data_IF_793054590639
#
_entry.id   IF_793054590639
#
_cell.length_a   1.000
_cell.length_b   1.000
_cell.length_c   1.000
_cell.angle_alpha   90.00
_cell.angle_beta   90.00
_cell.angle_gamma   90.00
#
_symmetry.space_group_name_H-M   'P 1'
#
loop_
_entity.id
_entity.type
_entity.pdbx_description
1 polymer ?
#
# COMPACT_ATOMS: atom_id res chain seq x y z
N UNK A 1 -20.29 -13.91 -20.85
CA UNK A 1 -19.16 -14.14 -19.76
C UNK A 1 -19.77 -13.27 -18.85
N UNK A 2 -20.01 -12.10 -19.22
CA UNK A 2 -20.59 -10.74 -17.91
C UNK A 2 -21.75 -11.65 -16.97
N UNK A 3 -22.65 -12.07 -17.92
CA UNK A 3 -23.90 -12.08 -17.37
C UNK A 3 -23.82 -13.44 -16.60
N UNK A 4 -22.70 -14.64 -16.31
CA UNK A 4 -22.70 -15.64 -15.97
C UNK A 4 -22.09 -15.55 -14.84
N UNK A 5 -20.96 -14.59 -14.59
CA UNK A 5 -20.25 -13.86 -13.28
C UNK A 5 -21.95 -13.59 -12.57
N UNK A 6 -22.58 -12.37 -13.33
CA UNK A 6 -23.64 -11.88 -12.71
C UNK A 6 -24.62 -12.96 -11.94
N UNK A 7 -24.83 -13.39 -12.49
CA UNK A 7 -25.64 -14.60 -12.12
C UNK A 7 -25.37 -15.80 -10.40
N UNK A 8 -23.97 -15.97 -11.16
CA UNK A 8 -23.20 -17.21 -10.90
C UNK A 8 -22.31 -16.26 -8.97
N UNK A 9 -22.17 -15.18 -8.85
CA UNK A 9 -21.65 -13.73 -7.82
C UNK A 9 -22.42 -13.21 -7.78
N UNK A 10 -23.63 -12.69 -8.05
CA UNK A 10 -24.53 -11.92 -7.65
C UNK A 10 -25.27 -12.41 -6.15
N UNK A 11 -25.59 -13.43 -5.87
CA UNK A 11 -26.20 -14.02 -4.12
C UNK A 11 -24.31 -13.86 -3.64
N UNK A 12 -23.49 -13.67 -3.61
CA UNK A 12 -22.21 -13.31 -2.79
C UNK A 12 -22.08 -11.98 -2.80
N UNK A 13 -22.91 -10.97 -3.52
CA UNK A 13 -22.12 -9.77 -3.62
C UNK A 13 -21.24 -9.30 -2.24
N UNK A 14 -22.70 -9.01 -1.33
CA UNK A 14 -22.00 -8.92 0.05
C UNK A 14 -21.02 -9.40 0.48
N UNK A 15 -20.91 -10.54 0.21
CA UNK A 15 -19.64 -11.31 0.90
C UNK A 15 -18.34 -10.95 0.42
N UNK A 16 -18.30 -11.17 -0.69
CA UNK A 16 -17.44 -10.68 -1.49
C UNK A 16 -16.93 -8.82 -1.34
N UNK A 17 -17.87 -8.03 -1.12
CA UNK A 17 -17.94 -6.72 -0.51
C UNK A 17 -16.82 -6.72 0.92
N UNK A 18 -17.51 -7.38 1.48
CA UNK A 18 -16.86 -7.45 2.80
C UNK A 18 -15.45 -8.21 2.61
N UNK A 19 -15.20 -9.61 1.97
CA UNK A 19 -14.05 -9.24 1.47
C UNK A 19 -12.82 -8.38 1.24
N UNK A 20 -13.71 -7.56 0.26
CA UNK A 20 -12.87 -6.58 -0.39
C UNK A 20 -12.16 -5.73 0.69
N UNK A 21 -13.40 -5.30 1.53
CA UNK A 21 -12.94 -3.90 2.50
C UNK A 21 -12.37 -4.51 3.39
N UNK A 22 -11.97 -5.93 3.93
CA UNK A 22 -10.84 -6.19 5.01
C UNK A 22 -10.45 -6.12 4.46
N UNK A 23 -9.74 -6.36 3.03
CA UNK A 23 -8.45 -6.21 2.28
C UNK A 23 -7.78 -5.06 2.43
N UNK A 24 -8.73 -4.29 1.75
CA UNK A 24 -8.23 -2.90 1.61
C UNK A 24 -8.17 -2.15 3.14
N UNK A 25 -8.80 -2.78 4.19
CA UNK A 25 -7.78 -2.57 5.58
C UNK A 25 -6.75 -2.60 6.19
N UNK A 26 -6.54 -3.95 5.43
CA UNK A 26 -5.20 -4.73 5.76
C UNK A 26 -3.95 -3.98 5.07
N UNK A 27 -4.52 -3.68 3.58
CA UNK A 27 -3.41 -3.29 2.95
C UNK A 27 -3.11 -1.76 3.35
N UNK A 28 -4.00 -0.48 3.48
CA UNK A 28 -3.73 0.65 4.23
C UNK A 28 -3.68 0.79 5.51
N UNK A 29 -3.82 -0.25 6.61
CA UNK A 29 -3.48 0.61 8.02
C UNK A 29 -1.96 -0.42 8.56
N UNK A 30 -1.78 -1.54 7.58
CA UNK A 30 -0.52 -2.29 8.15
C UNK A 30 0.68 -1.05 8.00
N UNK A 31 0.60 -0.69 6.68
CA UNK A 31 1.80 0.29 6.05
C UNK A 31 1.82 1.99 6.93
N UNK A 32 0.57 2.36 6.90
CA UNK A 32 0.16 3.80 7.39
C UNK A 32 0.58 3.93 8.87
N UNK A 33 0.85 2.73 9.96
CA UNK A 33 0.99 2.56 11.10
C UNK A 33 2.49 2.39 11.68
N UNK A 34 2.98 1.62 10.73
CA UNK A 34 4.30 1.11 10.34
C UNK A 34 5.27 2.31 10.37
N UNK A 35 4.42 3.47 8.68
CA UNK A 35 5.28 4.35 9.01
C UNK A 35 4.69 5.46 10.25
N UNK A 36 4.11 5.77 10.45
CA UNK A 36 3.66 6.94 11.42
C UNK A 36 4.74 6.93 12.40
N UNK A 37 4.14 5.80 13.57
CA UNK A 37 4.50 6.00 14.58
C UNK A 37 5.78 4.54 14.79
N UNK A 38 7.12 3.83 13.69
CA UNK A 38 7.92 3.64 13.80
C UNK A 38 8.92 3.94 13.23
N UNK A 39 8.67 4.36 11.72
CA UNK A 39 9.63 4.94 11.28
C UNK A 39 10.02 5.83 11.00
N UNK A 40 8.71 7.36 11.15
CA UNK A 40 8.82 8.35 11.26
C UNK A 40 10.08 8.58 12.23
N UNK A 41 9.69 8.23 13.73
CA UNK A 41 10.37 8.98 14.85
C UNK A 41 11.69 8.45 14.75
N UNK A 42 12.41 7.28 14.48
CA UNK A 42 13.54 6.72 14.34
C UNK A 42 14.75 7.51 13.38
N UNK A 43 13.85 8.20 12.10
CA UNK A 43 14.14 8.76 10.92
C UNK A 43 14.72 10.08 11.21
N UNK A 44 13.57 10.65 12.21
CA UNK A 44 13.60 12.04 12.81
C UNK A 44 14.76 12.18 13.93
N UNK A 45 15.08 10.83 14.63
CA UNK A 45 16.13 10.75 15.66
C UNK A 45 17.42 11.26 14.32
N UNK A 46 17.57 9.99 13.83
CA UNK A 46 18.56 10.03 13.08
C UNK A 46 19.19 11.33 12.06
N UNK A 47 18.39 12.14 11.51
CA UNK A 47 18.40 13.28 10.76
C UNK A 47 18.84 14.51 12.49
N UNK A 48 18.75 14.21 13.76
CA UNK A 48 18.92 14.87 14.80
C UNK A 48 20.70 14.46 15.14
N UNK A 49 20.68 13.02 14.69
CA UNK A 49 21.87 12.95 15.33
C UNK A 49 22.58 12.04 14.28
N UNK A 50 23.25 11.70 13.11
CA UNK A 50 23.55 11.00 12.11
C UNK A 50 24.65 10.37 12.41
N UNK A 51 26.01 10.83 13.25
CA UNK A 51 26.98 9.65 13.58
C UNK A 51 26.73 9.29 14.74
N UNK A 52 25.15 9.66 15.22
CA UNK A 52 25.43 8.30 16.80
C UNK A 52 24.87 6.40 16.04
N UNK A 53 25.85 5.86 16.03
CA UNK A 53 25.92 4.61 16.00
C UNK A 53 24.59 3.80 15.93
N UNK A 54 24.26 3.79 17.43
CA UNK A 54 23.03 3.06 18.35
C UNK A 54 21.88 3.70 17.11
N UNK A 55 21.77 4.60 16.75
CA UNK A 55 20.28 5.52 16.00
C UNK A 55 20.43 4.99 14.68
N UNK A 56 21.66 5.09 13.92
CA UNK A 56 22.10 4.39 12.80
C UNK A 56 21.78 2.85 12.38
N UNK A 57 22.11 1.98 13.49
CA UNK A 57 21.46 0.60 13.75
C UNK A 57 20.27 0.48 13.99
N UNK A 58 19.48 1.21 14.73
CA UNK A 58 17.94 1.23 15.03
C UNK A 58 17.53 1.53 13.74
N UNK A 59 17.84 3.05 13.09
CA UNK A 59 16.81 2.96 11.46
C UNK A 59 16.80 1.81 10.81
N UNK A 60 18.35 1.02 10.46
CA UNK A 60 18.28 0.32 9.83
C UNK A 60 17.36 -1.23 9.95
N UNK A 61 17.66 -1.53 11.34
CA UNK A 61 16.66 -2.35 11.83
C UNK A 61 15.32 -2.05 11.45
N UNK A 62 14.96 -1.00 11.87
CA UNK A 62 13.52 -0.21 11.61
C UNK A 62 12.91 -0.24 10.57
N UNK A 63 13.68 -0.45 9.41
CA UNK A 63 13.35 -0.27 8.25
C UNK A 63 13.19 -1.46 7.53
N UNK A 64 14.77 -2.36 7.92
CA UNK A 64 14.44 -3.72 7.65
C UNK A 64 13.70 -4.84 8.20
N UNK A 65 12.47 -4.15 9.23
CA UNK A 65 11.44 -4.90 9.81
C UNK A 65 10.18 -3.95 8.89
N UNK A 66 9.85 -2.86 8.74
CA UNK A 66 9.16 -2.60 7.79
C UNK A 66 9.26 -3.28 6.71
N UNK A 67 9.94 -3.39 5.79
CA UNK A 67 9.56 -4.43 4.65
C UNK A 67 9.34 -5.74 4.79
N UNK A 68 9.70 -6.02 6.28
CA UNK A 68 8.59 -7.19 6.11
C UNK A 68 7.49 -7.45 6.99
N UNK A 69 7.15 -6.67 7.11
CA UNK A 69 5.76 -5.96 7.71
C UNK A 69 4.64 -5.64 6.54
N UNK A 70 5.43 -4.56 5.37
CA UNK A 70 4.63 -4.72 3.96
C UNK A 70 4.54 -5.67 3.28
N UNK A 71 4.97 -7.61 3.57
CA UNK A 71 4.21 -8.31 3.55
C UNK A 71 2.97 -8.44 3.58
N UNK A 72 2.18 -7.96 4.29
CA UNK A 72 0.89 -8.07 4.79
C UNK A 72 0.34 -7.19 3.57
N UNK A 73 0.82 -6.51 3.19
CA UNK A 73 -0.05 -5.02 2.53
C UNK A 73 -0.02 -6.32 0.98
N UNK A 74 1.76 -6.71 0.50
CA UNK A 74 1.52 -7.26 -0.71
C UNK A 74 0.65 -8.64 -0.66
N UNK A 75 0.30 -9.13 0.32
CA UNK A 75 -0.78 -10.41 0.39
C UNK A 75 -2.62 -9.78 0.13
N UNK A 76 -2.24 -8.46 0.73
CA UNK A 76 -4.23 -7.83 0.59
C UNK A 76 -3.77 -7.36 -0.93
N UNK A 77 -3.19 -6.83 -1.39
CA UNK A 77 -3.04 -5.79 -2.39
C UNK A 77 -3.26 -6.94 -3.88
N UNK A 78 -3.24 -7.95 -4.44
CA UNK A 78 -3.67 -8.89 -5.30
C UNK A 78 -5.19 -9.35 -4.82
N UNK A 79 -5.37 -9.50 -3.52
CA UNK A 79 -7.17 -10.11 -3.50
C UNK A 79 -7.71 -8.60 -3.62
N UNK A 80 -7.32 -7.67 -3.44
CA UNK A 80 -8.40 -6.00 -3.97
C UNK A 80 -8.06 -5.66 -5.35
N UNK A 81 -7.10 -6.26 -6.13
CA UNK A 81 -6.78 -6.07 -7.37
C UNK A 81 -8.25 -7.21 -8.27
N UNK A 82 -8.22 -8.60 -7.77
CA UNK A 82 -9.33 -9.29 -7.81
C UNK A 82 -10.67 -9.07 -7.25
N UNK A 83 -11.09 -8.70 -6.45
CA UNK A 83 -12.12 -8.50 -5.90
C UNK A 83 -12.48 -6.87 -5.95
N UNK A 84 -11.71 -5.91 -6.44
CA UNK A 84 -12.55 -5.16 -7.03
C UNK A 84 -13.29 -5.15 -8.10
N UNK A 85 -12.38 -5.60 -9.05
CA UNK A 85 -12.94 -6.23 -10.63
C UNK A 85 -14.31 -6.68 -10.87
N UNK A 86 -14.29 -7.73 -9.81
CA UNK A 86 -15.30 -8.64 -9.18
C UNK A 86 -16.74 -8.02 -9.08
N UNK A 87 -16.63 -6.67 -8.16
CA UNK A 87 -17.59 -6.27 -7.48
C UNK A 87 -18.16 -4.92 -8.48
N UNK A 88 -16.93 -4.87 -9.26
CA UNK A 88 -17.53 -3.68 -10.06
C UNK A 88 -18.23 -4.37 -11.06
N UNK A 89 -18.07 -5.69 -11.46
CA UNK A 89 -19.32 -6.35 -13.08
C UNK A 89 -20.17 -6.86 -12.04
N UNK A 90 -20.12 -7.75 -11.19
CA UNK A 90 -21.11 -7.96 -10.54
C UNK A 90 -22.06 -6.98 -9.95
N UNK A 91 -21.94 -5.82 -9.39
CA UNK A 91 -22.47 -4.85 -9.13
C UNK A 91 -23.19 -3.91 -9.96
N UNK A 92 -23.01 -4.39 -11.55
CA UNK A 92 -23.23 -3.72 -12.55
C UNK A 92 -22.74 -1.96 -12.83
N UNK A 93 -21.61 -1.78 -11.92
CA UNK A 93 -21.56 -0.09 -12.35
C UNK A 93 -20.74 0.61 -13.26
N UNK A 94 -21.27 1.23 -13.87
CA UNK A 94 -20.88 1.99 -14.85
C UNK A 94 -20.31 3.53 -14.43
N UNK A 95 -19.43 4.05 -15.51
CA UNK A 95 -18.98 5.30 -15.75
C UNK A 95 -20.34 6.25 -16.03
N UNK A 96 -21.37 6.39 -15.60
CA UNK A 96 -22.32 7.21 -15.06
C UNK A 96 -22.31 7.09 -13.99
N UNK A 97 -21.97 6.57 -12.96
CA UNK A 97 -21.72 6.68 -11.36
C UNK A 97 -20.66 7.34 -11.11
N UNK A 98 -20.98 8.57 -10.62
CA UNK A 98 -20.05 9.50 -10.18
C UNK A 98 -18.98 9.00 -9.15
N UNK A 99 -19.26 8.42 -8.38
CA UNK A 99 -18.30 8.29 -7.54
C UNK A 99 -17.35 7.04 -7.38
N UNK A 100 -18.19 6.57 -8.60
CA UNK A 100 -17.24 5.28 -8.55
C UNK A 100 -15.95 5.86 -10.01
N UNK A 101 -16.74 6.63 -11.11
CA UNK A 101 -15.48 7.41 -11.90
C UNK A 101 -14.21 8.11 -10.81
N UNK A 102 -14.71 8.90 -9.95
CA UNK A 102 -13.70 8.98 -8.81
C UNK A 102 -12.75 8.42 -8.33
N UNK A 103 -13.41 6.97 -7.69
CA UNK A 103 -12.41 6.13 -7.02
C UNK A 103 -11.59 5.37 -7.91
N UNK A 104 -12.20 5.36 -9.60
CA UNK A 104 -11.09 4.83 -10.36
C UNK A 104 -9.85 5.91 -10.46
N UNK A 105 -10.34 6.98 -10.80
CA UNK A 105 -9.21 7.83 -11.05
C UNK A 105 -8.13 7.86 -9.99
N UNK A 106 -8.81 7.89 -8.77
CA UNK A 106 -7.97 7.51 -7.51
C UNK A 106 -7.39 6.04 -7.40
N UNK A 107 -7.82 5.00 -7.59
CA UNK A 107 -7.30 3.69 -8.20
C UNK A 107 -6.18 3.74 -8.83
N UNK A 108 -6.37 3.93 -10.28
CA UNK A 108 -5.42 3.60 -11.52
C UNK A 108 -4.45 5.07 -11.68
N UNK A 109 -4.74 6.10 -10.79
CA UNK A 109 -3.98 7.27 -11.28
C UNK A 109 -3.54 7.45 -9.86
N UNK A 110 -3.30 7.04 -8.63
CA UNK A 110 -2.70 7.05 -7.58
C UNK A 110 -2.32 5.97 -7.06
N UNK A 111 -2.84 4.85 -6.55
CA UNK A 111 -2.80 3.55 -5.72
C UNK A 111 -1.56 2.62 -7.01
N UNK A 112 -2.16 2.27 -8.23
CA UNK A 112 -1.46 1.26 -8.78
C UNK A 112 -0.12 1.81 -9.40
N UNK A 113 0.38 3.02 -9.99
CA UNK A 113 1.50 3.25 -9.68
C UNK A 113 2.52 3.21 -8.72
N UNK A 114 2.05 3.66 -7.37
CA UNK A 114 2.51 3.64 -6.26
C UNK A 114 3.01 2.10 -5.59
N UNK A 115 2.21 1.04 -5.80
CA UNK A 115 1.98 0.10 -5.84
C UNK A 115 3.37 -0.70 -6.34
N UNK A 116 3.36 -0.32 -8.00
CA UNK A 116 4.64 -0.69 -8.55
C UNK A 116 6.01 -0.41 -8.04
N UNK A 117 5.77 0.56 -7.74
CA UNK A 117 7.12 1.63 -6.87
C UNK A 117 7.51 1.16 -5.56
N UNK A 118 6.60 0.57 -5.00
CA UNK A 118 6.42 0.01 -3.88
C UNK A 118 7.46 -1.50 -4.16
N UNK A 119 6.77 -2.19 -4.55
CA UNK A 119 7.03 -3.49 -4.86
C UNK A 119 8.81 -3.59 -5.22
N UNK A 120 8.82 -2.76 -6.26
CA UNK A 120 10.37 -2.47 -6.62
C UNK A 120 11.08 -2.42 -5.44
N UNK A 121 11.03 -1.31 -5.10
CA UNK A 121 11.64 -0.26 -3.81
C UNK A 121 11.98 -1.87 -2.66
N UNK A 122 10.72 -2.62 -2.77
CA UNK A 122 10.77 -3.68 -1.36
C UNK A 122 11.86 -5.05 -1.77
N UNK A 123 11.21 -5.51 -3.14
CA UNK A 123 11.43 -6.86 -3.33
C UNK A 123 12.57 -7.08 -4.24
N UNK A 124 12.71 -6.23 -5.63
CA UNK A 124 13.50 -6.55 -6.52
C UNK A 124 15.18 -5.19 -6.59
N UNK A 125 15.06 -4.44 -6.79
CA UNK A 125 16.24 -3.70 -6.47
C UNK A 125 16.54 -3.06 -4.95
N UNK A 126 15.69 -3.20 -4.52
CA UNK A 126 15.75 -2.41 -3.05
C UNK A 126 15.81 -3.27 -2.04
N UNK A 127 15.92 -4.72 -2.45
CA UNK A 127 15.87 -5.51 -0.76
C UNK A 127 17.09 -5.21 -0.09
N UNK A 128 16.92 -4.35 1.14
CA UNK A 128 18.05 -3.96 2.02
C UNK A 128 18.81 -5.30 2.76
N UNK A 129 18.17 -6.01 2.99
CA UNK A 129 18.47 -7.39 4.13
C UNK A 129 19.68 -8.26 2.61
N UNK A 130 19.17 -8.09 1.57
CA UNK A 130 19.91 -9.13 0.73
C UNK A 130 21.42 -7.58 0.40
N UNK A 131 21.51 -6.26 0.05
CA UNK A 131 22.29 -5.60 0.40
C UNK A 131 22.96 -4.98 1.28
N UNK A 132 22.90 -5.41 2.47
CA UNK A 132 23.67 -5.65 3.82
C UNK A 132 24.40 -6.98 3.47
N UNK A 133 23.30 -8.32 3.58
CA UNK A 133 24.42 -9.88 3.86
C UNK A 133 25.58 -9.50 2.29
N UNK A 134 25.43 -9.05 1.13
CA UNK A 134 26.33 -8.42 0.21
C UNK A 134 27.59 -7.94 0.47
N UNK A 135 27.55 -7.09 1.91
CA UNK A 135 28.79 -6.13 2.45
C UNK A 135 28.75 -4.88 1.49
N UNK A 136 27.87 -4.32 1.33
CA UNK A 136 27.53 -3.41 0.17
C UNK A 136 26.96 -2.34 0.85
N UNK A 137 27.69 -1.54 1.97
CA UNK A 137 27.39 -0.16 2.59
C UNK A 137 26.79 0.69 2.07
N UNK A 138 27.48 1.37 1.05
CA UNK A 138 27.22 2.34 0.19
C UNK A 138 25.62 2.29 -0.70
N UNK A 139 25.64 1.34 -1.21
CA UNK A 139 24.20 0.83 -2.13
C UNK A 139 23.31 0.29 -1.04
N UNK A 140 23.30 -0.32 0.15
CA UNK A 140 22.05 0.10 1.22
C UNK A 140 22.19 1.40 1.71
N UNK A 141 22.89 2.16 2.25
CA UNK A 141 22.10 3.01 2.50
C UNK A 141 21.93 3.85 1.29
N UNK A 142 21.87 4.23 0.03
CA UNK A 142 21.27 4.59 -1.15
C UNK A 142 20.05 3.91 -0.91
N UNK A 143 19.57 2.45 -0.94
CA UNK A 143 18.17 2.29 -0.94
C UNK A 143 17.70 2.54 0.38
N UNK A 144 18.25 2.35 1.42
CA UNK A 144 17.18 3.25 2.91
C UNK A 144 17.18 4.56 2.46
N UNK A 145 17.68 5.20 1.73
CA UNK A 145 17.57 6.95 1.43
C UNK A 145 16.20 6.77 0.78
N UNK A 146 16.18 6.43 -0.57
CA UNK A 146 15.35 6.17 -1.72
C UNK A 146 14.00 5.52 -0.82
N UNK A 147 14.16 4.69 -0.93
CA UNK A 147 13.31 4.24 0.17
C UNK A 147 12.29 4.91 1.02
N UNK A 148 13.05 5.74 2.01
CA UNK A 148 12.78 6.65 3.14
C UNK A 148 11.48 7.67 2.40
N UNK A 149 12.89 8.39 1.20
CA UNK A 149 12.21 9.74 0.72
C UNK A 149 10.78 9.60 0.14
N UNK A 150 10.64 8.05 -1.20
CA UNK A 150 9.36 7.35 -0.95
C UNK A 150 8.50 7.57 -0.37
N UNK A 151 8.68 6.35 0.75
CA UNK A 151 7.60 6.98 2.04
C UNK A 151 6.97 7.94 2.41
N UNK A 152 7.82 8.93 2.72
CA UNK A 152 7.75 10.66 3.37
C UNK A 152 6.77 11.23 2.30
N UNK A 153 7.16 11.01 1.17
CA UNK A 153 6.38 11.70 0.35
C UNK A 153 4.86 10.82 -0.56
N UNK A 154 4.77 9.89 -0.45
CA UNK A 154 3.90 9.05 -0.58
C UNK A 154 3.25 8.78 0.20
N UNK A 155 3.12 8.12 1.41
CA UNK A 155 2.56 7.98 2.52
C UNK A 155 1.37 8.79 3.08
N UNK A 156 1.54 10.05 3.56
CA UNK A 156 0.39 11.01 3.45
C UNK A 156 -0.82 10.66 2.15
N UNK A 157 -0.61 11.00 1.34
CA UNK A 157 -1.45 10.76 -0.02
C UNK A 157 -1.90 9.24 0.14
N UNK A 158 -1.48 8.72 0.48
CA UNK A 158 -1.94 7.07 0.56
C UNK A 158 -3.51 7.28 2.06
N UNK A 159 -3.00 7.71 2.75
CA UNK A 159 -3.91 7.88 3.76
C UNK A 159 -4.73 8.50 3.75
N UNK A 160 -4.65 9.69 2.86
CA UNK A 160 -6.16 10.31 2.96
C UNK A 160 -6.83 9.95 1.46
N UNK A 161 -6.39 9.50 0.80
CA UNK A 161 -6.83 9.09 -0.68
C UNK A 161 -7.67 7.81 -0.21
N UNK A 162 -6.72 7.08 0.85
CA UNK A 162 -7.60 5.64 0.92
C UNK A 162 -8.69 5.74 1.78
N UNK A 163 -8.75 6.74 2.75
CA UNK A 163 -10.09 6.76 3.68
C UNK A 163 -11.16 7.38 2.74
N UNK A 164 -10.70 7.91 1.68
CA UNK A 164 -11.71 8.80 0.66
C UNK A 164 -12.31 7.49 -0.30
N UNK A 165 -11.52 6.50 -0.81
CA UNK A 165 -11.57 5.64 -1.78
C UNK A 165 -12.70 4.51 -0.68
N UNK A 166 -12.12 4.49 0.73
CA UNK A 166 -13.79 3.14 1.47
C UNK A 166 -14.68 4.36 1.77
N UNK A 167 -14.98 5.51 1.90
CA UNK A 167 -15.75 6.46 1.71
C UNK A 167 -16.58 6.24 0.58
N UNK A 168 -16.02 6.45 -0.65
CA UNK A 168 -16.66 6.55 -2.02
C UNK A 168 -17.23 4.78 -2.33
N UNK A 169 -15.97 3.80 -1.95
CA UNK A 169 -17.21 2.52 -1.88
C UNK A 169 -18.47 1.94 -1.01
N UNK A 170 -18.23 2.58 0.17
CA UNK A 170 -19.51 2.60 1.10
C UNK A 170 -20.87 3.56 0.96
N UNK A 171 -20.43 4.42 0.89
CA UNK A 171 -20.86 5.80 0.87
C UNK A 171 -21.79 5.54 -0.57
N UNK A 172 -21.23 5.84 -1.47
CA UNK A 172 -21.52 6.19 -3.14
C UNK A 172 -22.47 7.46 -3.54
N UNK A 173 -21.96 8.44 -2.66
CA UNK A 173 -22.89 9.67 -2.41
C UNK A 173 -23.32 10.33 -3.81
N UNK A 174 -22.77 9.73 -4.82
CA UNK A 174 -23.37 10.29 -6.49
C UNK A 174 -22.52 9.83 -7.41
#
# INVERSE_FOLDING_TARGET
>A
MIRFLQDALGPYYIYLKFIHLTFVMIWLWSTAVAFAYYLVPVFKAWRRNPDDGLIVELRNWAMERFDHGVNYEHIAFPIVILTGPLLWIVGGWTPASGWFVVKLLIVFGLFVPIEIADFYLAHFGGNKRKLRKAGDPEKYEQAVYYHWLFLVVISPPVMVFGVITIFLAVVKPF
#
